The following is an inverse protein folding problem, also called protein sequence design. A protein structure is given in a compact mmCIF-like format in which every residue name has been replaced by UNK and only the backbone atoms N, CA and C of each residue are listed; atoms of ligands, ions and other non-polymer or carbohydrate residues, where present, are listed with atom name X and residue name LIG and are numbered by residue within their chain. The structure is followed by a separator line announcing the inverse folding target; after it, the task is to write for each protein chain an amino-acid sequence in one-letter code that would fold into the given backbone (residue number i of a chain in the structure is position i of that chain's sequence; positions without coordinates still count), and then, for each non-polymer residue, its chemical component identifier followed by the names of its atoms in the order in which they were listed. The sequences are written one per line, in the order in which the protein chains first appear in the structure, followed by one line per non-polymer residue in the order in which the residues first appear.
data_IF_338722044442
#
_entry.id   IF_338722044442
#
_cell.length_a   1.000
_cell.length_b   1.000
_cell.length_c   1.000
_cell.angle_alpha   90.00
_cell.angle_beta   90.00
_cell.angle_gamma   90.00
#
_symmetry.space_group_name_H-M   'P 1'
#
loop_
_entity.id
_entity.type
_entity.pdbx_description
1 polymer ?
#
# COMPACT_ATOMS: atom_id res chain seq x y z
N UNK A 1 8.77 7.68 -2.37
CA UNK A 1 8.84 6.28 -2.41
C UNK A 1 7.90 6.38 -3.95
N UNK A 2 8.67 5.70 -5.22
CA UNK A 2 7.85 5.77 -6.22
C UNK A 2 7.61 4.15 -6.78
N UNK A 3 6.51 3.80 -6.80
CA UNK A 3 5.57 2.64 -7.29
C UNK A 3 4.41 3.17 -8.27
N UNK A 4 4.30 3.04 -9.37
CA UNK A 4 3.16 3.38 -9.65
C UNK A 4 2.32 2.17 -10.18
N UNK A 5 1.32 2.63 -10.65
CA UNK A 5 0.10 2.24 -11.29
C UNK A 5 0.67 1.67 -12.81
N UNK A 6 -0.16 0.62 -13.51
CA UNK A 6 -1.21 -0.04 -13.14
C UNK A 6 -0.83 -1.33 -12.38
N UNK A 7 -1.56 -1.46 -11.18
CA UNK A 7 -1.67 -3.00 -10.27
C UNK A 7 -2.06 -3.75 -10.62
N UNK A 8 -1.36 -5.13 -10.35
CA UNK A 8 -1.64 -6.23 -9.73
C UNK A 8 -1.85 -6.66 -8.34
N UNK A 9 -3.19 -6.84 -8.28
CA UNK A 9 -3.58 -7.16 -6.76
C UNK A 9 -3.32 -8.73 -6.31
N UNK A 10 -1.99 -8.73 -5.56
CA UNK A 10 -1.53 -10.46 -5.25
C UNK A 10 -2.97 -10.92 -3.85
N UNK A 11 -3.12 -11.47 -3.55
CA UNK A 11 -4.03 -12.31 -2.96
C UNK A 11 -3.55 -13.20 -2.33
N UNK A 12 -2.59 -14.23 -3.16
CA UNK A 12 -1.69 -15.64 -2.55
C UNK A 12 -3.15 -16.87 -2.33
N UNK A 13 -3.37 -16.71 -0.92
CA UNK A 13 -4.16 -18.27 -0.63
C UNK A 13 -4.64 -17.65 0.60
N UNK A 14 -5.20 -16.17 0.43
CA UNK A 14 -6.37 -15.63 1.88
C UNK A 14 -7.22 -16.27 1.72
N UNK A 15 -7.26 -16.76 3.28
CA UNK A 15 -8.50 -17.63 3.60
C UNK A 15 -9.91 -16.94 3.98
N UNK A 16 -9.84 -15.42 3.79
CA UNK A 16 -11.40 -14.44 4.04
C UNK A 16 -11.36 -13.30 3.17
N UNK A 17 -12.07 -12.91 2.77
CA UNK A 17 -11.94 -11.14 3.03
C UNK A 17 -11.06 -10.58 3.60
N UNK A 18 -11.72 -10.54 5.00
CA UNK A 18 -10.44 -9.58 5.57
C UNK A 18 -9.31 -9.65 5.70
N UNK A 19 -8.45 -10.45 5.67
CA UNK A 19 -7.13 -10.89 5.00
C UNK A 19 -6.88 -9.88 4.26
N UNK A 20 -7.81 -9.93 2.52
CA UNK A 20 -7.54 -9.46 1.75
C UNK A 20 -7.71 -7.80 1.73
N UNK A 21 -8.06 -7.34 2.73
CA UNK A 21 -7.98 -5.63 3.32
C UNK A 21 -7.46 -4.78 2.12
N UNK A 22 -6.39 -5.05 2.45
CA UNK A 22 -5.12 -3.55 1.69
C UNK A 22 -5.66 -4.14 0.20
N UNK A 23 -5.91 -5.26 -0.74
CA UNK A 23 -6.18 -5.20 -1.80
C UNK A 23 -7.72 -4.53 -1.92
N UNK A 24 -8.50 -5.09 -1.26
CA UNK A 24 -10.18 -4.18 -1.12
C UNK A 24 -9.96 -3.30 -1.19
N UNK A 25 -8.96 -2.25 -0.14
CA UNK A 25 -9.24 -0.61 0.13
C UNK A 25 -9.02 -0.26 -1.00
N UNK A 26 -7.28 -0.67 -1.76
CA UNK A 26 -6.97 -0.08 -3.28
C UNK A 26 -7.87 -0.03 -4.25
N UNK A 27 -8.37 -1.24 -4.72
CA UNK A 27 -9.37 -1.46 -5.62
C UNK A 27 -11.20 -0.76 -5.31
N UNK A 28 -11.53 -0.15 -4.35
CA UNK A 28 -12.35 0.36 -3.96
C UNK A 28 -12.06 2.10 -4.21
N UNK A 29 -11.32 2.52 -4.01
CA UNK A 29 -10.72 3.78 -4.30
C UNK A 29 -9.83 4.25 -5.16
N UNK A 30 -9.27 3.11 -5.77
CA UNK A 30 -8.16 3.05 -7.27
C UNK A 30 -8.42 1.97 -8.41
N UNK A 31 -10.06 2.04 -8.62
CA UNK A 31 -10.37 0.81 -9.60
C UNK A 31 -9.48 1.35 -10.92
N UNK A 32 -9.20 1.54 -11.32
CA UNK A 32 -8.87 1.91 -12.91
C UNK A 32 -7.01 1.74 -12.38
N UNK A 33 -6.64 1.95 -11.32
CA UNK A 33 -5.39 1.28 -11.35
C UNK A 33 -5.20 -0.24 -11.13
N UNK A 34 -6.25 -0.79 -11.07
CA UNK A 34 -6.17 -1.90 -10.94
C UNK A 34 -6.66 -2.93 -11.71
N UNK A 35 -5.53 -3.75 -12.44
CA UNK A 35 -6.13 -3.90 -13.85
C UNK A 35 -6.23 -6.11 -13.49
N UNK A 36 -6.23 -6.14 -12.58
CA UNK A 36 -6.72 -7.65 -11.99
C UNK A 36 -5.98 -8.34 -10.62
N UNK A 37 -6.07 -9.41 -10.16
CA UNK A 37 -5.83 -9.94 -9.11
C UNK A 37 -5.28 -11.40 -9.28
N UNK A 38 -4.00 -11.79 -8.29
CA UNK A 38 -3.46 -12.87 -8.51
C UNK A 38 -4.08 -13.87 -7.28
N UNK A 39 -4.49 -15.07 -7.44
CA UNK A 39 -4.81 -15.75 -6.35
C UNK A 39 -4.28 -17.35 -6.75
N UNK A 40 -3.80 -17.97 -5.61
CA UNK A 40 -3.11 -19.18 -5.02
C UNK A 40 -4.51 -20.26 -4.94
N UNK A 41 -4.24 -21.38 -4.76
CA UNK A 41 -5.16 -22.09 -4.72
C UNK A 41 -6.05 -22.24 -3.34
N UNK A 42 -7.38 -22.22 -2.90
CA UNK A 42 -7.87 -21.98 -1.64
C UNK A 42 -7.64 -20.56 -1.21
N UNK A 43 -7.46 -19.53 -1.89
CA UNK A 43 -7.90 -18.53 -2.04
C UNK A 43 -9.68 -18.41 -1.76
N UNK A 44 -9.98 -17.83 -0.81
CA UNK A 44 -11.14 -17.63 -0.66
C UNK A 44 -11.59 -15.85 -0.79
N UNK A 45 -10.52 -15.27 -0.95
CA UNK A 45 -10.86 -13.62 -0.94
C UNK A 45 -11.05 -13.43 -2.67
N UNK A 46 -12.04 -12.29 -2.78
CA UNK A 46 -12.22 -12.05 -4.38
C UNK A 46 -12.10 -10.23 -4.05
N UNK A 47 -11.49 -9.78 -5.06
CA UNK A 47 -11.44 -7.66 -5.25
C UNK A 47 -12.33 -7.14 -6.41
N UNK A 48 -13.13 -8.87 -6.57
CA UNK A 48 -13.51 -8.19 -8.09
C UNK A 48 -13.29 -7.77 -9.42
N UNK A 49 -11.88 -7.54 -9.53
CA UNK A 49 -11.17 -7.43 -10.90
C UNK A 49 -10.94 -9.07 -11.68
N UNK A 50 -10.62 -8.94 -12.81
CA UNK A 50 -10.30 -10.18 -13.66
C UNK A 50 -8.92 -10.79 -12.57
N UNK A 51 -8.96 -12.05 -12.48
CA UNK A 51 -8.19 -13.00 -12.61
C UNK A 51 -7.10 -13.17 -13.33
N UNK A 52 -6.15 -12.94 -13.10
CA UNK A 52 -4.78 -12.94 -14.21
C UNK A 52 -3.77 -14.12 -13.11
N UNK A 53 -2.74 -14.71 -13.94
CA UNK A 53 -1.33 -14.75 -14.00
C UNK A 53 -0.33 -13.94 -13.64
N UNK A 54 0.17 -14.27 -13.66
CA UNK A 54 1.68 -12.96 -13.38
C UNK A 54 2.07 -12.41 -15.05
N UNK A 55 1.90 -13.87 -15.87
CA UNK A 55 2.13 -13.67 -17.58
C UNK A 55 1.29 -12.52 -18.17
N UNK A 56 0.11 -13.12 -17.76
CA UNK A 56 -0.89 -11.78 -18.39
C UNK A 56 -0.96 -10.64 -18.12
N UNK A 57 -0.47 -10.14 -16.26
CA UNK A 57 -0.68 -9.20 -15.59
C UNK A 57 0.72 -8.11 -16.45
N UNK A 58 1.97 -8.97 -16.26
CA UNK A 58 3.02 -8.31 -17.39
C UNK A 58 2.45 -8.10 -18.81
N UNK A 59 2.10 -8.81 -19.48
CA UNK A 59 1.88 -8.61 -20.87
C UNK A 59 0.48 -7.42 -21.04
N UNK A 60 -0.51 -7.37 -20.20
CA UNK A 60 -1.59 -6.47 -19.78
C UNK A 60 -0.63 -5.08 -19.29
N UNK A 61 0.14 -4.58 -19.14
CA UNK A 61 1.39 -3.69 -18.35
C UNK A 61 0.67 -3.09 -17.54
N UNK A 62 0.74 -4.48 -16.44
CA UNK A 62 0.99 -4.11 -15.03
C UNK A 62 2.47 -3.56 -14.32
N UNK A 63 2.61 -2.73 -13.49
CA UNK A 63 3.33 -2.10 -13.17
C UNK A 63 4.47 -2.57 -12.02
N UNK A 64 3.45 -2.64 -11.02
CA UNK A 64 3.36 -3.19 -9.32
C UNK A 64 2.55 -4.34 -9.29
N UNK A 65 3.22 -5.24 -8.69
CA UNK A 65 2.32 -6.04 -7.79
C UNK A 65 2.21 -5.33 -6.69
N UNK A 66 1.21 -5.77 -5.88
CA UNK A 66 0.70 -5.24 -4.51
C UNK A 66 0.45 -6.14 -3.66
N UNK A 67 1.12 -6.62 -2.98
CA UNK A 67 1.34 -7.78 -2.29
C UNK A 67 -0.34 -7.08 -1.25
N UNK A 68 -1.51 -7.44 -1.48
CA UNK A 68 -2.49 -6.76 -1.13
C UNK A 68 -3.38 -7.83 -0.01
N UNK A 69 -2.69 -8.70 0.51
CA UNK A 69 -2.99 -9.67 1.64
C UNK A 69 -2.17 -9.65 2.85
N UNK A 70 -2.48 -9.73 4.32
CA UNK A 70 -1.71 -9.98 5.02
C UNK A 70 -1.74 -11.37 5.66
N UNK A 71 -0.65 -12.34 5.54
CA UNK A 71 -0.01 -13.43 6.31
C UNK A 71 0.07 -13.80 7.51
N UNK A 72 -0.71 -15.19 7.73
CA UNK A 72 -0.76 -15.38 9.17
C UNK A 72 0.47 -15.71 9.72
N UNK A 73 0.85 -15.68 10.98
CA UNK A 73 2.65 -15.39 11.63
C UNK A 73 3.19 -14.54 11.40
N UNK A 74 3.01 -13.73 10.17
CA UNK A 74 3.98 -12.75 9.17
C UNK A 74 4.79 -13.21 8.50
N UNK A 75 4.65 -14.20 8.34
CA UNK A 75 5.68 -15.00 7.35
C UNK A 75 5.00 -15.06 5.91
N UNK A 76 6.07 -15.11 4.75
CA UNK A 76 5.69 -15.24 3.79
C UNK A 76 5.99 -16.72 2.64
N UNK A 77 4.93 -17.38 2.84
CA UNK A 77 5.49 -18.43 2.06
C UNK A 77 6.49 -18.47 0.61
N UNK A 78 7.03 -19.39 0.95
CA UNK A 78 8.13 -20.09 -0.50
C UNK A 78 6.64 -20.17 -1.56
N UNK A 79 6.43 -20.81 -1.57
CA UNK A 79 5.10 -20.36 -3.32
C UNK A 79 4.69 -19.02 -3.80
N UNK A 80 4.31 -17.62 -2.51
CA UNK A 80 4.41 -16.29 -2.93
C UNK A 80 5.64 -15.99 -3.23
N UNK A 81 6.39 -16.37 -2.62
CA UNK A 81 7.98 -15.95 -3.49
C UNK A 81 8.11 -16.12 -4.70
N UNK A 82 8.22 -17.48 -4.82
CA UNK A 82 8.33 -18.10 -6.43
C UNK A 82 7.90 -16.85 -7.55
N UNK A 83 6.56 -16.69 -6.98
CA UNK A 83 4.93 -16.27 -8.07
C UNK A 83 5.41 -14.37 -7.89
N UNK A 84 6.54 -13.98 -6.90
CA UNK A 84 6.82 -12.54 -6.78
C UNK A 84 8.40 -12.62 -7.49
N UNK A 85 8.98 -13.56 -7.80
CA UNK A 85 10.27 -13.56 -8.18
C UNK A 85 9.71 -13.71 -10.17
N UNK A 86 8.91 -14.32 -9.88
CA UNK A 86 8.67 -13.94 -11.11
C UNK A 86 7.99 -13.17 -12.13
N UNK A 87 7.53 -12.08 -11.07
CA UNK A 87 6.79 -10.68 -11.50
C UNK A 87 8.03 -10.05 -11.47
N UNK A 88 9.00 -9.82 -10.97
CA UNK A 88 10.06 -9.07 -11.29
C UNK A 88 10.86 -9.64 -12.35
N UNK A 89 10.95 -10.81 -12.51
CA UNK A 89 11.48 -11.07 -14.05
C UNK A 89 10.45 -11.24 -15.04
N UNK A 90 9.83 -10.60 -14.93
CA UNK A 90 8.74 -9.91 -16.01
C UNK A 90 8.43 -8.35 -16.15
N UNK A 91 9.62 -8.03 -15.01
CA UNK A 91 9.52 -6.38 -15.32
C UNK A 91 8.36 -5.37 -14.62
N UNK A 92 8.02 -6.14 -13.37
CA UNK A 92 7.25 -5.42 -12.35
C UNK A 92 7.98 -5.15 -11.23
N UNK A 93 7.45 -4.08 -10.85
CA UNK A 93 8.16 -3.82 -9.35
C UNK A 93 7.06 -4.59 -8.16
N UNK A 94 7.30 -4.50 -6.93
CA UNK A 94 6.37 -5.56 -5.62
C UNK A 94 6.74 -4.41 -4.87
N UNK A 95 5.43 -4.39 -3.73
CA UNK A 95 5.30 -3.44 -2.67
C UNK A 95 4.32 -4.31 -1.74
N UNK A 96 4.74 -3.73 -0.81
CA UNK A 96 4.40 -4.82 0.47
C UNK A 96 4.11 -3.86 1.49
N UNK A 97 3.02 -4.23 2.40
CA UNK A 97 2.75 -3.31 3.45
C UNK A 97 2.90 -4.15 4.90
N UNK A 98 3.57 -5.48 4.47
CA UNK A 98 3.37 -6.36 5.51
C UNK A 98 4.75 -6.12 6.75
N UNK A 99 4.85 -6.72 7.85
CA UNK A 99 5.53 -6.34 8.79
C UNK A 99 7.20 -7.31 8.11
N UNK A 100 7.22 -8.02 7.38
CA UNK A 100 7.91 -8.76 6.71
C UNK A 100 8.54 -8.32 5.70
N UNK A 101 9.78 -7.82 6.07
CA UNK A 101 10.37 -6.82 4.59
C UNK A 101 10.80 -7.81 3.35
N UNK A 102 9.74 -7.60 2.60
CA UNK A 102 10.37 -8.16 1.18
C UNK A 102 11.52 -7.70 0.83
N UNK A 103 12.67 -6.63 0.79
CA UNK A 103 13.78 -6.34 0.62
C UNK A 103 14.61 -6.97 1.67
N UNK A 104 14.30 -8.24 2.56
CA UNK A 104 15.21 -9.07 3.24
C UNK A 104 14.87 -10.25 2.79
N UNK A 105 14.11 -10.81 1.72
CA UNK A 105 13.92 -12.05 1.32
C UNK A 105 15.29 -11.73 -0.01
N UNK A 106 16.11 -12.77 0.19
CA UNK A 106 17.11 -13.13 -0.47
C UNK A 106 17.19 -13.27 -1.99
N UNK A 107 15.66 -14.16 -2.30
CA UNK A 107 15.73 -14.47 -3.37
C UNK A 107 15.22 -13.45 -4.42
N UNK A 108 14.13 -12.49 -3.66
CA UNK A 108 13.25 -11.45 -4.23
C UNK A 108 14.47 -10.14 -4.50
N UNK A 109 15.59 -10.11 -3.64
CA UNK A 109 16.54 -8.87 -3.42
C UNK A 109 17.09 -9.68 -4.94
N UNK A 110 17.57 -10.95 -4.87
CA UNK A 110 18.37 -11.09 -6.53
C UNK A 110 18.08 -11.12 -7.48
N UNK A 111 16.76 -11.01 -7.32
CA UNK A 111 16.00 -10.92 -8.46
C UNK A 111 15.72 -9.06 -8.97
N UNK A 112 15.08 -8.82 -7.93
CA UNK A 112 14.88 -7.26 -7.83
C UNK A 112 16.62 -6.51 -9.01
N UNK A 113 17.82 -7.21 -8.10
CA UNK A 113 19.18 -6.51 -8.81
C UNK A 113 19.40 -7.04 -10.30
N UNK A 114 18.83 -8.48 -10.37
CA UNK A 114 19.17 -8.41 -12.00
C UNK A 114 18.51 -7.91 -13.32
N UNK A 115 16.94 -7.79 -12.59
CA UNK A 115 15.80 -7.75 -13.34
C UNK A 115 15.99 -5.79 -13.72
N UNK A 116 16.97 -4.97 -12.67
CA UNK A 116 17.08 -3.73 -12.09
C UNK A 116 15.49 -3.24 -12.11
N UNK A 117 14.91 -4.10 -10.90
CA UNK A 117 12.99 -3.87 -10.31
C UNK A 117 13.07 -3.38 -9.22
N UNK A 118 12.53 -2.49 -8.57
CA UNK A 118 12.21 -1.97 -7.00
C UNK A 118 11.30 -2.60 -6.65
N UNK A 119 12.00 -2.73 -5.02
CA UNK A 119 11.22 -3.72 -3.95
C UNK A 119 10.33 -2.79 -3.25
N UNK A 120 9.49 -2.47 -2.46
CA UNK A 120 8.95 -1.06 -1.62
C UNK A 120 8.41 -1.85 -0.73
N UNK A 121 8.67 -1.75 0.81
CA UNK A 121 8.13 -1.67 1.93
C UNK A 121 7.82 -0.45 1.87
N UNK A 122 6.25 -0.62 2.11
CA UNK A 122 5.40 0.82 2.60
C UNK A 122 5.60 0.63 4.07
N UNK A 123 5.41 -0.34 4.70
CA UNK A 123 5.29 -0.03 6.06
C UNK A 123 6.71 0.88 6.73
N UNK A 124 7.52 0.12 5.95
CA UNK A 124 8.36 0.58 7.20
C UNK A 124 8.92 2.01 6.57
N UNK A 125 9.31 3.12 7.31
CA UNK A 125 9.43 4.49 6.44
C UNK A 125 11.33 4.37 6.73
N UNK A 126 11.39 4.98 4.93
CA UNK A 126 12.53 5.20 4.39
C UNK A 126 13.14 6.85 4.76
N UNK A 127 13.35 7.17 5.23
CA UNK A 127 13.77 8.79 6.06
C UNK A 127 13.54 8.91 7.28
N UNK A 128 14.35 9.56 7.75
CA UNK A 128 14.07 10.02 9.47
C UNK A 128 13.50 11.03 9.58
N UNK A 129 12.90 11.05 11.08
CA UNK A 129 11.72 12.24 11.25
C UNK A 129 12.61 12.88 12.49
N UNK A 130 12.00 14.39 12.38
CA UNK A 130 12.84 15.07 13.72
C UNK A 130 11.40 14.83 14.82
N UNK A 131 12.09 15.30 15.84
CA UNK A 131 10.75 15.52 17.06
C UNK A 131 10.02 16.54 16.75
N UNK A 132 8.44 16.62 16.67
CA UNK A 132 7.51 17.22 16.77
C UNK A 132 8.00 18.43 17.47
N UNK A 133 7.49 19.45 16.93
CA UNK A 133 7.90 21.23 17.97
C UNK A 133 6.47 21.99 17.82
N UNK A 134 5.48 21.19 17.26
CA UNK A 134 3.78 21.74 17.36
C UNK A 134 3.67 23.23 17.14
N UNK A 135 4.95 23.66 15.98
CA UNK A 135 4.44 24.93 15.40
C UNK A 135 2.77 24.95 14.81
N UNK A 136 2.51 25.88 14.57
CA UNK A 136 1.20 26.37 14.16
C UNK A 136 1.35 26.44 12.73
N UNK A 137 0.60 25.63 11.46
CA UNK A 137 0.83 25.62 10.34
C UNK A 137 -0.53 26.39 9.53
N UNK A 138 -0.52 26.66 8.09
CA UNK A 138 -1.16 27.57 7.67
C UNK A 138 -2.04 26.43 7.25
N UNK A 139 -3.46 26.88 7.04
CA UNK A 139 -4.49 25.40 6.36
C UNK A 139 -5.43 24.63 7.64
N UNK A 140 -6.26 23.67 6.88
CA UNK A 140 -7.18 23.29 8.14
C UNK A 140 -6.22 22.15 7.36
N UNK A 141 -6.45 20.85 9.25
CA UNK A 141 -6.36 19.56 8.81
C UNK A 141 -7.53 18.77 9.56
N UNK A 142 -7.79 17.90 9.07
CA UNK A 142 -8.77 16.89 9.53
C UNK A 142 -8.37 15.77 9.71
N UNK A 143 -8.48 15.64 10.71
CA UNK A 143 -8.26 13.82 11.88
C UNK A 143 -9.89 13.54 11.82
N UNK A 144 -9.91 12.16 11.08
CA UNK A 144 -10.90 11.17 11.65
C UNK A 144 -10.17 10.38 12.59
N UNK A 145 -11.13 10.33 13.65
CA UNK A 145 -10.99 9.51 14.52
C UNK A 145 -11.88 8.42 15.18
N UNK A 146 -11.92 7.18 15.60
CA UNK A 146 -13.15 6.68 15.79
C UNK A 146 -12.93 5.74 17.19
N UNK A 147 -13.94 4.82 17.16
CA UNK A 147 -14.03 4.40 18.82
C UNK A 147 -13.33 3.04 18.69
N UNK A 148 -12.95 2.48 17.21
CA UNK A 148 -11.81 1.14 17.31
C UNK A 148 -11.47 0.87 16.35
N UNK A 149 -10.82 0.41 15.97
CA UNK A 149 -9.41 0.14 14.47
C UNK A 149 -10.88 -0.71 13.77
N UNK A 150 -10.12 -0.46 12.33
CA UNK A 150 -11.12 -0.99 11.09
C UNK A 150 -12.55 -0.61 10.94
N UNK A 151 -12.75 0.32 11.80
CA UNK A 151 -14.41 1.21 11.58
C UNK A 151 -14.34 1.81 10.45
N UNK A 152 -13.63 2.09 9.45
CA UNK A 152 -13.87 3.08 8.15
C UNK A 152 -13.05 4.55 8.65
N UNK A 153 -12.47 4.69 9.14
CA UNK A 153 -11.15 5.95 9.30
C UNK A 153 -11.02 6.51 8.06
N UNK A 154 -10.56 5.73 7.56
CA UNK A 154 -9.60 5.71 6.43
C UNK A 154 -10.83 6.22 4.99
N UNK A 155 -11.78 5.39 4.88
CA UNK A 155 -12.75 5.87 3.85
C UNK A 155 -14.08 6.81 4.39
N UNK A 156 -13.83 6.83 5.40
CA UNK A 156 -14.54 8.54 6.05
C UNK A 156 -13.44 10.08 5.18
N UNK A 157 -12.40 9.54 5.34
CA UNK A 157 -11.41 10.62 5.14
C UNK A 157 -11.20 11.05 3.65
N UNK A 158 -11.16 9.72 2.74
CA UNK A 158 -11.32 9.40 1.29
C UNK A 158 -12.55 10.01 0.74
N UNK A 159 -14.12 9.71 1.45
CA UNK A 159 -15.17 10.54 0.79
C UNK A 159 -14.88 11.73 1.40
N UNK A 160 -14.57 12.28 2.30
CA UNK A 160 -14.34 13.69 2.18
C UNK A 160 -13.63 14.50 1.59
N UNK A 161 -12.82 13.76 1.13
CA UNK A 161 -11.60 14.46 0.38
C UNK A 161 -11.89 14.69 -0.95
N UNK A 162 -12.38 13.23 -1.38
CA UNK A 162 -12.90 13.35 -3.40
C UNK A 162 -14.34 14.36 -3.00
N UNK A 163 -15.70 14.63 -2.33
CA UNK A 163 -16.53 15.75 -2.07
C UNK A 163 -15.74 17.14 -1.95
N UNK A 164 -14.89 17.31 -1.56
CA UNK A 164 -13.88 18.36 -1.06
C UNK A 164 -13.29 18.73 -2.57
N UNK A 165 -12.72 17.60 -3.05
CA UNK A 165 -12.41 18.14 -4.16
C UNK A 165 -13.37 18.05 -5.76
N UNK A 166 -14.31 17.53 -5.48
CA UNK A 166 -15.56 18.01 -6.06
C UNK A 166 -16.50 18.88 -6.48
N UNK A 167 -16.31 19.59 -4.93
CA UNK A 167 -16.55 20.99 -4.89
C UNK A 167 -15.60 22.31 -5.18
N UNK A 168 -14.51 21.90 -5.91
CA UNK A 168 -13.07 22.56 -6.22
C UNK A 168 -12.33 22.76 -5.01
N UNK A 169 -12.46 22.66 -3.73
CA UNK A 169 -11.56 23.04 -2.71
C UNK A 169 -10.05 22.07 -3.13
N UNK A 170 -9.15 22.80 -2.46
CA UNK A 170 -7.52 22.51 -2.32
C UNK A 170 -7.69 21.42 -1.27
N UNK A 171 -7.98 20.28 -1.47
CA UNK A 171 -7.73 19.31 -0.32
C UNK A 171 -6.83 18.07 -0.95
N UNK A 172 -6.05 17.26 0.01
CA UNK A 172 -4.98 16.27 -0.06
C UNK A 172 -5.41 15.10 0.89
N UNK A 173 -5.83 14.28 0.71
CA UNK A 173 -5.76 12.78 1.74
C UNK A 173 -4.41 12.40 2.13
N UNK A 174 -4.07 12.44 3.39
CA UNK A 174 -2.24 11.98 4.05
C UNK A 174 -2.46 10.81 4.46
N UNK A 175 -1.90 9.73 3.76
CA UNK A 175 -1.85 8.43 3.81
C UNK A 175 -1.29 7.94 5.95
N UNK A 176 -1.67 7.50 6.09
CA UNK A 176 -0.96 7.02 7.61
C UNK A 176 -0.87 5.37 8.32
N UNK A 177 -0.93 4.78 7.16
CA UNK A 177 -0.60 3.68 7.14
C UNK A 177 -0.65 3.04 5.81
N UNK A 178 -0.79 1.84 5.69
CA UNK A 178 -0.04 1.08 4.19
C UNK A 178 -1.35 1.29 3.35
N UNK A 179 -2.41 0.73 3.58
CA UNK A 179 -3.26 0.92 2.44
C UNK A 179 -3.82 1.97 1.72
N UNK A 180 -3.50 3.10 2.80
CA UNK A 180 -3.41 4.72 2.26
C UNK A 180 -2.43 5.14 1.58
N UNK A 181 -1.11 4.57 1.63
CA UNK A 181 -0.27 4.37 0.77
C UNK A 181 -0.56 4.43 -0.80
N UNK A 182 -0.62 3.12 -0.25
CA UNK A 182 -1.20 2.61 -1.94
C UNK A 182 -2.04 3.33 -2.67
N UNK A 183 -2.94 3.38 -1.92
CA UNK A 183 -4.13 4.53 -2.94
C UNK A 183 -3.80 5.96 -3.10
N UNK A 184 -2.78 6.67 -2.43
CA UNK A 184 -2.07 8.11 -2.27
C UNK A 184 -1.35 7.85 -3.14
N UNK A 185 0.21 6.88 -2.97
CA UNK A 185 1.23 7.10 -3.50
C UNK A 185 2.49 7.53 -2.32
N UNK A 186 2.12 8.09 -1.71
CA UNK A 186 2.75 8.66 -0.56
C UNK A 186 2.10 8.88 0.81
N UNK A 187 2.81 8.72 1.33
CA UNK A 187 2.53 8.92 2.85
C UNK A 187 3.55 8.36 4.11
N UNK A 188 3.17 7.66 5.21
CA UNK A 188 3.78 7.37 5.95
C UNK A 188 3.08 6.48 7.05
N UNK A 189 3.54 4.99 7.51
CA UNK A 189 2.95 4.04 8.32
C UNK A 189 2.94 4.33 9.94
N UNK A 190 2.24 5.19 10.17
CA UNK A 190 2.81 5.57 11.45
C UNK A 190 2.99 4.23 12.62
N UNK A 191 2.39 3.30 12.21
CA UNK A 191 2.36 2.26 13.00
C UNK A 191 3.77 1.41 13.50
N UNK A 192 4.63 1.61 12.47
CA UNK A 192 6.32 1.53 12.45
C UNK A 192 7.20 2.54 12.34
N UNK A 193 6.48 3.67 12.91
CA UNK A 193 7.62 5.11 12.91
C UNK A 193 8.12 4.77 14.81
N UNK A 194 9.20 4.87 15.46
CA UNK A 194 9.68 4.87 16.41
C UNK A 194 8.95 5.90 17.18
N UNK A 195 8.75 5.72 18.59
CA UNK A 195 7.38 6.22 19.48
C UNK A 195 7.96 8.13 19.33
N UNK A 196 9.72 8.50 19.64
CA UNK A 196 9.48 9.84 19.94
C UNK A 196 9.37 10.85 18.32
N UNK A 197 9.42 9.98 16.95
CA UNK A 197 9.08 10.45 15.97
C UNK A 197 7.73 10.61 15.39
N UNK A 198 6.76 9.85 16.06
CA UNK A 198 5.30 10.10 15.63
C UNK A 198 4.69 11.02 15.27
N UNK A 199 5.03 12.36 16.13
CA UNK A 199 4.70 13.63 16.22
C UNK A 199 5.36 14.58 14.96
N UNK A 200 6.57 14.05 15.08
CA UNK A 200 7.65 14.95 13.93
C UNK A 200 7.00 14.05 12.25
N UNK A 201 6.42 13.02 12.32
CA UNK A 201 6.34 12.47 10.76
C UNK A 201 4.95 12.71 10.64
N UNK A 202 4.41 12.97 11.50
CA UNK A 202 2.63 13.82 11.29
C UNK A 202 2.83 14.69 10.58
N UNK A 203 3.88 15.87 11.47
CA UNK A 203 4.24 17.23 11.12
C UNK A 203 4.51 17.31 9.53
N UNK A 204 5.35 16.42 8.89
CA UNK A 204 6.40 16.27 8.15
C UNK A 204 5.33 15.62 7.02
N UNK A 205 3.99 14.92 7.08
CA UNK A 205 3.33 14.61 6.21
C UNK A 205 1.71 15.58 6.06
N UNK A 206 2.05 16.48 7.34
CA UNK A 206 1.00 17.84 6.98
C UNK A 206 1.78 18.78 7.10
N UNK A 207 2.12 19.26 5.50
CA UNK A 207 3.09 20.69 5.57
C UNK A 207 2.02 21.42 5.83
N UNK A 208 2.84 22.95 5.34
CA UNK A 208 1.67 24.08 5.35
C UNK A 208 0.90 23.55 4.20
N UNK A 209 -0.39 24.13 3.97
CA UNK A 209 -0.97 24.11 2.94
C UNK A 209 -0.96 26.17 2.43
N UNK A 210 -1.10 25.23 1.07
CA UNK A 210 -1.08 26.98 0.29
C UNK A 210 -2.37 27.24 0.04
#
# INVERSE_FOLDING_TARGET
MEFHPPYLLFLGDARDQLAAKTANGVRVWRPDWCLGQFRLDGCEADCSVPDMTIEEAATAGVKTVILGVVSRGGVIPQSWISELVKAVELGMDVASGLHTRITQIPELVAAAKKYDRSLHDVRHPTRDFNVGNGIKRNGKRLLTVGTDVSVGKMFTSLAIESEMKSRGYNADFRATGQTGIFIAGEGVSIDAVIADFISGAVEWLCPEND
#
